data_IF_355834351489
#
_entry.id   IF_355834351489
#
_cell.length_a   1.000
_cell.length_b   1.000
_cell.length_c   1.000
_cell.angle_alpha   90.00
_cell.angle_beta   90.00
_cell.angle_gamma   90.00
#
_symmetry.space_group_name_H-M   'P 1'
#
loop_
_entity.id
_entity.type
_entity.pdbx_description
1 polymer ?
#
# COMPACT_ATOMS: atom_id res chain seq x y z
N UNK A 1 -22.90 -18.51 -13.76
CA UNK A 1 -23.96 -19.19 -13.24
C UNK A 1 -25.13 -18.08 -12.48
N UNK A 2 -26.30 -18.04 -13.15
CA UNK A 2 -27.54 -17.72 -12.38
C UNK A 2 -27.40 -16.14 -12.59
N UNK A 3 -27.69 -15.42 -13.62
CA UNK A 3 -27.89 -14.54 -13.95
C UNK A 3 -28.95 -14.74 -14.33
N UNK A 4 -30.13 -14.97 -13.59
CA UNK A 4 -32.15 -14.86 -14.49
C UNK A 4 -31.92 -14.68 -15.81
N UNK A 5 -32.26 -15.86 -16.64
CA UNK A 5 -32.95 -15.98 -18.19
C UNK A 5 -33.14 -14.69 -18.75
N UNK A 6 -34.24 -14.00 -17.43
CA UNK A 6 -35.19 -12.85 -17.89
C UNK A 6 -34.31 -11.62 -18.13
N UNK A 7 -33.42 -11.24 -17.08
CA UNK A 7 -32.51 -10.29 -16.59
C UNK A 7 -31.59 -10.27 -17.85
N UNK A 8 -31.24 -11.47 -18.68
CA UNK A 8 -30.12 -11.51 -19.62
C UNK A 8 -30.86 -11.15 -21.20
N UNK A 9 -32.49 -11.75 -20.82
CA UNK A 9 -33.16 -11.74 -22.89
C UNK A 9 -33.52 -9.98 -22.43
N UNK A 10 -33.60 -9.07 -21.40
CA UNK A 10 -34.04 -7.69 -21.39
C UNK A 10 -32.70 -6.56 -21.41
N UNK A 11 -31.50 -7.18 -21.22
CA UNK A 11 -30.21 -6.36 -21.32
C UNK A 11 -29.28 -6.49 -22.53
N UNK A 12 -29.92 -7.03 -23.55
CA UNK A 12 -28.94 -7.47 -24.33
C UNK A 12 -28.79 -5.84 -25.32
N UNK A 13 -27.29 -5.95 -25.56
CA UNK A 13 -26.87 -4.92 -26.76
C UNK A 13 -27.57 -4.20 -27.47
N UNK A 14 -27.98 -2.80 -27.35
CA UNK A 14 -28.11 -1.89 -27.95
C UNK A 14 -30.13 -2.16 -27.99
N UNK A 15 -30.65 -2.67 -27.18
CA UNK A 15 -32.14 -2.72 -26.95
C UNK A 15 -32.73 -1.45 -26.09
N UNK A 16 -33.97 -1.12 -26.54
CA UNK A 16 -34.76 -0.01 -25.74
C UNK A 16 -34.84 -0.42 -24.24
N UNK A 17 -34.39 -1.35 -23.68
CA UNK A 17 -34.46 -1.54 -22.29
C UNK A 17 -33.12 -1.69 -21.93
N UNK A 18 -31.98 -1.44 -22.30
CA UNK A 18 -30.63 -1.17 -21.57
C UNK A 18 -30.49 -0.42 -20.34
N UNK A 19 -29.94 -0.36 -19.21
CA UNK A 19 -30.15 -0.32 -17.98
C UNK A 19 -29.37 0.90 -18.37
N UNK A 20 -29.86 2.17 -17.64
CA UNK A 20 -29.29 3.83 -17.28
C UNK A 20 -28.79 3.52 -16.30
N UNK A 21 -28.67 2.59 -15.32
CA UNK A 21 -27.53 2.85 -14.19
C UNK A 21 -27.13 1.32 -13.71
N UNK A 22 -25.89 1.06 -13.54
CA UNK A 22 -26.02 -0.31 -12.86
C UNK A 22 -25.09 0.08 -11.49
N UNK A 23 -25.73 -0.54 -10.34
CA UNK A 23 -24.95 -0.68 -9.19
C UNK A 23 -24.63 -2.21 -8.87
N UNK A 24 -23.33 -2.65 -8.96
CA UNK A 24 -22.92 -4.11 -8.82
C UNK A 24 -21.31 -4.20 -7.86
N UNK A 25 -21.68 -5.45 -7.29
CA UNK A 25 -20.53 -5.91 -6.44
C UNK A 25 -19.82 -7.37 -6.85
N UNK A 26 -19.40 -7.48 -8.29
CA UNK A 26 -19.24 -8.76 -8.38
C UNK A 26 -18.61 -9.63 -7.63
N UNK A 27 -18.64 -10.55 -7.82
CA UNK A 27 -17.56 -11.94 -6.78
C UNK A 27 -16.29 -11.79 -7.22
N UNK A 28 -15.01 -11.71 -6.32
CA UNK A 28 -13.59 -11.29 -6.56
C UNK A 28 -13.26 -13.06 -6.42
N UNK A 29 -11.86 -13.24 -7.79
CA UNK A 29 -11.41 -14.18 -7.55
C UNK A 29 -10.01 -14.35 -6.89
N UNK A 30 -10.20 -13.10 -5.97
CA UNK A 30 -8.34 -13.31 -5.18
C UNK A 30 -7.13 -13.51 -5.95
N UNK A 31 -6.85 -14.31 -5.39
CA UNK A 31 -5.35 -14.73 -5.67
C UNK A 31 -5.43 -16.33 -6.32
N UNK A 32 -6.28 -16.85 -6.04
CA UNK A 32 -7.16 -18.54 -6.60
C UNK A 32 -6.91 -18.67 -7.69
N UNK A 33 -6.23 -19.32 -9.10
CA UNK A 33 -6.29 -19.94 -9.61
C UNK A 33 -7.72 -20.36 -10.11
N UNK A 34 -8.47 -21.01 -9.25
CA UNK A 34 -9.27 -22.37 -9.23
C UNK A 34 -10.68 -21.30 -9.02
N UNK A 35 -10.43 -19.90 -8.28
CA UNK A 35 -11.38 -19.07 -8.58
C UNK A 35 -11.87 -17.78 -9.84
N UNK A 36 -10.95 -18.43 -10.86
CA UNK A 36 -10.96 -17.90 -12.12
C UNK A 36 -11.44 -18.23 -12.91
N UNK A 37 -12.49 -17.59 -14.05
CA UNK A 37 -13.08 -18.63 -15.20
C UNK A 37 -11.97 -18.95 -16.03
N UNK A 38 -12.05 -20.52 -16.41
CA UNK A 38 -11.24 -21.04 -17.09
C UNK A 38 -11.85 -21.28 -18.60
N UNK A 39 -13.46 -21.43 -18.29
CA UNK A 39 -14.59 -21.96 -19.61
C UNK A 39 -13.89 -20.75 -20.97
N UNK A 40 -13.50 -21.77 -21.93
CA UNK A 40 -13.07 -20.70 -23.19
C UNK A 40 -14.76 -20.38 -23.72
N UNK A 41 -15.68 -21.22 -23.49
CA UNK A 41 -16.82 -21.01 -24.15
C UNK A 41 -17.57 -19.65 -23.52
N UNK A 42 -17.01 -19.08 -22.80
CA UNK A 42 -17.47 -17.92 -22.01
C UNK A 42 -16.20 -17.10 -21.84
N UNK A 43 -15.27 -17.14 -22.15
CA UNK A 43 -14.00 -16.53 -22.05
C UNK A 43 -14.12 -15.45 -23.63
N UNK A 44 -14.25 -16.41 -24.64
CA UNK A 44 -14.25 -15.70 -26.20
C UNK A 44 -15.50 -15.03 -26.16
N UNK A 45 -16.21 -14.57 -25.32
CA UNK A 45 -17.70 -13.74 -25.45
C UNK A 45 -16.97 -12.26 -25.26
N UNK A 46 -15.71 -12.27 -24.80
CA UNK A 46 -15.48 -11.27 -24.10
C UNK A 46 -13.87 -10.70 -24.55
N UNK A 47 -13.73 -9.32 -24.80
CA UNK A 47 -12.15 -9.03 -25.17
C UNK A 47 -11.38 -9.12 -23.93
N UNK A 48 -11.75 -9.10 -22.76
CA UNK A 48 -11.06 -9.29 -21.51
C UNK A 48 -10.86 -10.99 -21.17
N UNK A 49 -11.39 -11.80 -22.19
CA UNK A 49 -11.26 -13.18 -22.08
C UNK A 49 -10.10 -13.78 -22.92
N UNK A 50 -9.80 -12.48 -24.00
CA UNK A 50 -8.21 -12.91 -24.91
C UNK A 50 -6.83 -12.14 -24.44
N UNK A 51 -6.10 -12.55 -25.18
CA UNK A 51 -4.64 -11.50 -24.80
C UNK A 51 -4.99 -10.18 -25.57
N UNK A 52 -3.86 -9.38 -24.80
CA UNK A 52 -3.37 -8.26 -25.54
C UNK A 52 -2.03 -7.93 -26.04
N UNK A 53 -1.73 -6.81 -26.91
CA UNK A 53 -0.28 -6.32 -27.24
C UNK A 53 -0.38 -4.70 -27.69
N UNK A 54 0.93 -4.41 -27.36
CA UNK A 54 0.43 -2.76 -28.22
C UNK A 54 0.66 -2.90 -29.13
N UNK A 55 0.05 -1.80 -29.98
CA UNK A 55 0.56 -1.63 -31.20
C UNK A 55 1.75 -0.81 -31.28
N UNK A 56 1.83 -0.28 -32.46
CA UNK A 56 2.99 0.63 -33.15
C UNK A 56 3.39 2.29 -32.54
N UNK A 57 2.24 2.25 -32.31
CA UNK A 57 1.67 3.90 -31.31
C UNK A 57 1.18 3.53 -30.23
N UNK A 58 1.31 2.14 -29.51
CA UNK A 58 2.07 2.24 -27.96
C UNK A 58 0.43 1.86 -27.48
N UNK A 59 -0.75 2.03 -27.85
CA UNK A 59 -1.83 1.36 -27.44
C UNK A 59 -2.28 0.05 -27.43
N UNK A 60 -2.92 -0.36 -26.24
CA UNK A 60 -3.23 -1.54 -25.87
C UNK A 60 -4.68 -2.02 -26.81
N UNK A 61 -4.24 -3.11 -27.50
CA UNK A 61 -4.98 -3.92 -28.57
C UNK A 61 -5.67 -5.27 -28.27
N UNK A 62 -6.59 -5.61 -27.74
CA UNK A 62 -7.08 -6.93 -27.57
C UNK A 62 -7.19 -7.72 -28.43
N UNK A 63 -6.76 -8.87 -28.68
CA UNK A 63 -6.94 -10.20 -29.93
C UNK A 63 -8.26 -10.36 -29.61
N UNK A 64 -8.76 -11.39 -31.04
CA UNK A 64 -10.33 -11.73 -31.42
C UNK A 64 -9.77 -13.31 -31.71
N UNK A 65 -8.93 -13.18 -31.67
CA UNK A 65 -8.25 -14.77 -32.19
C UNK A 65 -8.78 -15.90 -31.65
N UNK A 66 -9.13 -16.73 -31.94
CA UNK A 66 -9.72 -18.06 -31.05
C UNK A 66 -7.92 -18.25 -29.94
N UNK A 67 -7.20 -18.54 -30.74
CA UNK A 67 -5.95 -18.77 -30.32
C UNK A 67 -5.15 -17.96 -29.54
N UNK A 68 -6.03 -16.98 -29.09
CA UNK A 68 -5.88 -15.73 -28.29
C UNK A 68 -6.68 -15.93 -27.09
N UNK A 69 -6.93 -16.73 -26.95
CA UNK A 69 -8.28 -16.80 -25.38
C UNK A 69 -7.32 -17.18 -24.63
N UNK A 70 -7.80 -17.11 -23.40
CA UNK A 70 -6.90 -16.91 -22.18
C UNK A 70 -6.84 -18.38 -21.46
N UNK A 71 -6.36 -18.86 -20.49
CA UNK A 71 -6.72 -19.88 -20.00
C UNK A 71 -7.11 -19.45 -18.82
N UNK A 72 -7.55 -18.40 -18.00
CA UNK A 72 -8.16 -17.50 -16.81
C UNK A 72 -8.38 -16.32 -17.25
N UNK A 73 -9.39 -16.07 -16.12
CA UNK A 73 -9.43 -14.57 -16.06
C UNK A 73 -10.37 -14.40 -14.88
N UNK A 74 -10.04 -13.34 -14.36
CA UNK A 74 -10.32 -12.86 -13.40
C UNK A 74 -11.88 -12.63 -13.32
N UNK A 75 -13.14 -13.24 -12.36
CA UNK A 75 -14.85 -12.86 -12.82
C UNK A 75 -14.69 -11.32 -12.65
N UNK A 76 -14.31 -10.67 -12.06
CA UNK A 76 -14.81 -8.90 -12.11
C UNK A 76 -14.34 -8.47 -12.84
N UNK A 77 -13.06 -8.73 -13.56
CA UNK A 77 -12.87 -7.96 -15.40
C UNK A 77 -14.37 -8.29 -16.13
N UNK A 78 -14.42 -9.44 -16.52
CA UNK A 78 -15.58 -10.23 -16.91
C UNK A 78 -16.63 -9.07 -16.77
N UNK A 79 -16.99 -9.17 -15.39
CA UNK A 79 -18.28 -8.28 -14.98
C UNK A 79 -17.99 -7.53 -15.68
N UNK A 80 -17.21 -6.58 -15.25
CA UNK A 80 -16.98 -4.80 -15.77
C UNK A 80 -17.02 -4.40 -17.14
N UNK A 81 -16.94 -5.62 -17.98
CA UNK A 81 -16.55 -5.21 -18.99
C UNK A 81 -17.93 -5.66 -20.01
N UNK A 82 -19.10 -6.55 -19.15
CA UNK A 82 -20.41 -6.77 -19.49
C UNK A 82 -21.16 -5.83 -18.89
N UNK A 83 -21.08 -4.90 -17.85
CA UNK A 83 -21.68 -4.29 -17.19
C UNK A 83 -21.48 -2.74 -18.49
N UNK A 84 -20.56 -2.53 -18.65
CA UNK A 84 -20.15 -1.77 -19.74
C UNK A 84 -21.04 -1.81 -21.12
N UNK A 85 -20.84 -3.07 -21.31
CA UNK A 85 -21.73 -3.39 -22.84
C UNK A 85 -23.45 -3.48 -22.98
N UNK A 86 -23.85 -3.88 -21.65
CA UNK A 86 -24.99 -4.02 -21.24
C UNK A 86 -25.44 -2.43 -20.97
N UNK A 87 -24.78 -1.43 -20.29
CA UNK A 87 -25.51 -0.26 -20.31
C UNK A 87 -25.66 0.95 -21.51
N UNK A 88 -26.90 1.15 -21.44
CA UNK A 88 -27.37 2.01 -22.47
C UNK A 88 -26.47 3.33 -22.72
N UNK A 89 -26.14 3.93 -23.98
CA UNK A 89 -25.41 5.35 -23.95
C UNK A 89 -26.13 6.81 -22.79
N UNK A 90 -25.28 6.96 -22.29
CA UNK A 90 -25.41 8.31 -21.42
C UNK A 90 -25.92 7.42 -20.46
N UNK A 91 -25.50 6.28 -19.70
CA UNK A 91 -25.86 5.58 -18.92
C UNK A 91 -24.60 5.69 -17.84
N UNK A 92 -24.69 5.14 -16.59
CA UNK A 92 -23.47 5.27 -15.32
C UNK A 92 -23.46 3.72 -14.49
N UNK A 93 -22.34 3.53 -14.33
CA UNK A 93 -21.89 2.54 -13.87
C UNK A 93 -21.45 2.87 -12.44
N UNK A 94 -21.87 2.22 -11.15
CA UNK A 94 -21.03 2.10 -9.99
C UNK A 94 -20.92 0.63 -9.70
N UNK A 95 -19.50 0.25 -9.76
CA UNK A 95 -19.29 -1.14 -9.04
C UNK A 95 -17.92 -1.15 -8.64
N UNK A 96 -18.11 -1.79 -7.69
CA UNK A 96 -17.18 -2.07 -6.71
C UNK A 96 -15.92 -3.67 -7.34
N UNK A 97 -14.28 -3.40 -7.07
CA UNK A 97 -13.43 -4.10 -7.55
C UNK A 97 -12.39 -4.40 -6.91
N UNK A 98 -11.61 -5.31 -6.91
CA UNK A 98 -10.22 -5.12 -6.16
C UNK A 98 -9.18 -4.05 -6.44
N UNK A 99 -8.48 -3.57 -5.16
CA UNK A 99 -8.07 -1.93 -5.26
C UNK A 99 -7.03 -2.22 -6.48
N UNK A 100 -6.33 -3.83 -6.81
CA UNK A 100 -5.33 -3.71 -7.80
C UNK A 100 -5.25 -3.30 -9.18
N UNK A 101 -6.98 -2.83 -9.52
CA UNK A 101 -7.10 -2.79 -10.61
C UNK A 101 -6.95 -0.99 -10.83
N UNK A 102 -6.13 -0.61 -9.63
CA UNK A 102 -6.26 0.95 -10.06
C UNK A 102 -5.19 1.59 -10.29
N UNK A 103 -4.01 0.13 -10.12
CA UNK A 103 -2.59 0.61 -9.99
C UNK A 103 -1.30 0.06 -10.83
N UNK A 104 -2.07 -1.13 -10.53
CA UNK A 104 -1.06 -2.37 -11.17
C UNK A 104 -1.06 -2.41 -12.44
N UNK A 105 0.52 -2.72 -12.67
CA UNK A 105 0.56 -3.08 -14.31
C UNK A 105 0.47 -3.46 -14.95
N UNK A 106 -0.51 -4.77 -14.29
CA UNK A 106 -0.49 -5.96 -15.16
C UNK A 106 -2.24 -5.78 -15.60
N UNK A 107 -2.84 -4.64 -14.77
CA UNK A 107 -4.48 -4.41 -15.53
C UNK A 107 -4.53 -2.93 -16.09
N UNK A 108 -2.87 -2.44 -16.58
CA UNK A 108 -2.76 -0.95 -17.51
C UNK A 108 -3.99 -1.29 -18.57
N UNK A 109 -3.89 -2.39 -19.20
CA UNK A 109 -4.57 -2.50 -20.77
C UNK A 109 -6.18 -2.23 -20.35
N UNK A 110 -6.21 -3.07 -19.08
CA UNK A 110 -8.15 -2.99 -18.52
C UNK A 110 -8.26 -1.77 -18.56
N UNK A 111 -7.59 -0.86 -17.75
CA UNK A 111 -7.68 1.14 -17.78
C UNK A 111 -8.04 1.69 -18.60
N UNK A 112 -7.08 1.55 -20.10
CA UNK A 112 -6.90 1.73 -20.95
C UNK A 112 -8.47 2.05 -22.13
N UNK A 113 -8.68 0.32 -22.01
CA UNK A 113 -10.25 0.11 -22.34
C UNK A 113 -11.03 0.52 -21.84
N UNK A 114 -11.04 1.20 -20.54
CA UNK A 114 -11.91 1.89 -19.54
C UNK A 114 -12.31 3.55 -20.09
N UNK A 115 -10.69 3.50 -20.72
CA UNK A 115 -10.82 5.63 -20.77
C UNK A 115 -11.18 5.58 -22.48
N UNK A 116 -11.24 4.68 -23.22
CA UNK A 116 -11.75 4.27 -24.71
C UNK A 116 -13.15 4.72 -24.76
N UNK A 117 -13.96 3.41 -23.60
CA UNK A 117 -15.56 3.36 -23.36
C UNK A 117 -15.94 4.09 -22.71
N UNK A 118 -15.44 4.57 -21.30
CA UNK A 118 -16.55 5.89 -20.55
C UNK A 118 -15.63 6.83 -20.33
N UNK A 119 -16.25 7.63 -19.70
CA UNK A 119 -15.72 8.52 -18.85
C UNK A 119 -15.75 7.97 -17.41
N UNK A 120 -14.66 8.45 -16.69
CA UNK A 120 -14.18 7.95 -15.26
C UNK A 120 -14.75 9.00 -14.80
N UNK A 121 -15.92 8.97 -13.86
CA UNK A 121 -16.52 10.01 -13.04
C UNK A 121 -15.61 10.66 -12.01
N UNK A 122 -15.59 9.08 -11.15
CA UNK A 122 -15.20 9.43 -9.79
C UNK A 122 -14.20 7.70 -9.09
N UNK A 123 -13.30 8.07 -8.73
CA UNK A 123 -12.67 6.69 -7.65
C UNK A 123 -12.80 6.85 -6.64
N UNK A 124 -13.39 5.89 -5.87
CA UNK A 124 -13.25 5.83 -4.10
C UNK A 124 -12.89 4.30 -3.46
N UNK A 125 -11.67 4.75 -3.00
CA UNK A 125 -10.93 3.69 -2.24
C UNK A 125 -11.43 3.19 -0.91
N UNK A 126 -12.09 1.89 -0.60
CA UNK A 126 -12.83 1.67 0.78
C UNK A 126 -11.78 1.16 1.66
N UNK A 127 -12.32 1.25 2.97
CA UNK A 127 -11.56 1.01 4.25
C UNK A 127 -10.89 -0.54 3.75
N UNK A 128 -10.17 -0.74 4.27
CA UNK A 128 -9.29 -2.32 4.69
C UNK A 128 -9.94 -3.06 4.95
N UNK A 129 -10.72 -3.13 5.92
CA UNK A 129 -12.43 -3.65 6.81
C UNK A 129 -13.39 -3.93 6.46
N UNK A 130 -13.36 -2.87 4.80
CA UNK A 130 -14.95 -3.01 4.61
C UNK A 130 -15.63 -4.42 4.56
N UNK A 131 -14.81 -5.82 4.02
CA UNK A 131 -15.33 -6.72 4.17
C UNK A 131 -14.97 -7.72 5.10
N UNK A 132 -14.19 -7.04 6.15
CA UNK A 132 -13.90 -8.15 7.14
C UNK A 132 -14.73 -8.55 7.88
N UNK A 133 -15.12 -9.71 8.82
CA UNK A 133 -13.75 -10.43 8.79
C UNK A 133 -14.35 -11.78 7.66
N UNK A 134 -14.95 -11.15 6.37
CA UNK A 134 -14.88 -12.67 5.21
C UNK A 134 -13.50 -12.65 4.36
N UNK A 135 -13.36 -11.83 3.90
CA UNK A 135 -11.95 -11.70 3.28
C UNK A 135 -11.23 -10.17 3.74
N UNK A 136 -10.15 -10.04 3.65
CA UNK A 136 -9.27 -9.02 3.85
C UNK A 136 -8.71 -8.46 2.62
N UNK A 137 -9.57 -8.73 1.04
CA UNK A 137 -9.29 -8.18 0.05
C UNK A 137 -9.71 -6.51 -0.31
N UNK A 138 -8.94 -5.71 0.02
CA UNK A 138 -9.18 -4.07 -0.29
C UNK A 138 -9.92 -3.91 -1.51
N UNK A 139 -10.68 -2.93 -1.62
CA UNK A 139 -11.44 -3.00 -2.35
C UNK A 139 -11.81 -1.26 -3.00
N UNK A 140 -12.22 -1.19 -3.79
CA UNK A 140 -12.60 0.20 -4.46
C UNK A 140 -14.05 0.47 -5.30
N UNK A 141 -14.65 1.49 -5.08
CA UNK A 141 -15.77 1.90 -6.23
C UNK A 141 -14.98 2.45 -7.66
N UNK A 142 -15.46 2.17 -8.83
CA UNK A 142 -15.26 3.03 -9.70
C UNK A 142 -16.51 3.46 -10.51
N UNK A 143 -16.34 4.84 -10.12
CA UNK A 143 -18.31 5.28 -11.12
C UNK A 143 -17.99 5.63 -12.70
N UNK A 144 -18.01 5.12 -13.66
CA UNK A 144 -18.08 5.49 -14.78
C UNK A 144 -19.39 6.06 -15.44
N UNK A 145 -19.24 6.71 -16.36
CA UNK A 145 -19.92 7.30 -17.27
C UNK A 145 -19.89 6.89 -18.59
N UNK A 146 -20.87 5.89 -19.71
CA UNK A 146 -20.98 5.56 -20.86
C UNK A 146 -21.33 6.96 -21.52
N UNK A 147 -20.25 7.32 -23.09
CA UNK A 147 -20.90 8.60 -23.73
C UNK A 147 -22.24 8.24 -24.04
N UNK A 148 -22.78 8.99 -24.57
CA UNK A 148 -23.75 9.53 -25.62
C UNK A 148 -23.35 8.54 -27.02
N UNK A 149 -25.08 7.84 -27.40
CA UNK A 149 -24.56 7.48 -28.82
C UNK A 149 -24.36 8.89 -29.07
N UNK A 150 -23.07 7.49 -30.66
CA UNK A 150 -22.05 8.77 -31.45
C UNK A 150 -21.62 9.37 -30.99
N UNK A 151 -21.00 9.76 -29.41
CA UNK A 151 -19.82 10.12 -29.17
C UNK A 151 -18.85 9.82 -28.62
N UNK A 152 -17.46 10.17 -28.43
CA UNK A 152 -16.16 9.51 -27.85
C UNK A 152 -16.29 10.18 -26.25
N UNK A 153 -16.01 9.62 -25.41
CA UNK A 153 -15.26 9.87 -24.34
C UNK A 153 -14.81 11.83 -24.23
N UNK A 154 -14.89 12.15 -22.98
CA UNK A 154 -14.06 13.73 -23.27
C UNK A 154 -12.49 13.94 -23.25
N UNK A 155 -12.18 14.54 -24.13
CA UNK A 155 -10.84 14.82 -23.84
C UNK A 155 -10.21 14.80 -22.72
N UNK A 156 -10.36 15.76 -21.86
CA UNK A 156 -10.32 16.30 -20.72
C UNK A 156 -11.36 16.63 -19.53
N UNK A 157 -11.44 16.09 -18.64
CA UNK A 157 -12.46 16.56 -17.55
C UNK A 157 -12.23 16.39 -16.32
N UNK A 158 -13.05 16.97 -15.14
CA UNK A 158 -12.91 16.54 -13.71
C UNK A 158 -13.11 14.81 -13.13
N UNK A 159 -12.47 14.44 -12.13
CA UNK A 159 -12.43 13.24 -11.58
C UNK A 159 -12.40 13.81 -10.47
N UNK A 160 -13.25 12.53 -9.68
CA UNK A 160 -13.74 12.87 -8.14
C UNK A 160 -13.08 11.50 -7.57
N UNK A 161 -12.22 12.10 -6.30
CA UNK A 161 -11.51 11.06 -5.86
C UNK A 161 -11.61 11.23 -4.55
N UNK A 162 -11.88 9.90 -3.66
CA UNK A 162 -11.95 9.96 -2.43
C UNK A 162 -11.70 8.77 -2.03
N UNK A 163 -10.72 8.68 -0.10
CA UNK A 163 -10.52 7.50 0.67
C UNK A 163 -11.32 7.10 1.59
N UNK A 164 -12.08 6.28 1.58
CA UNK A 164 -12.89 5.59 2.75
C UNK A 164 -11.70 5.89 3.89
N UNK A 165 -12.09 6.60 5.13
CA UNK A 165 -11.10 6.54 6.31
C UNK A 165 -11.57 5.34 7.70
N UNK A 166 -13.54 5.39 7.55
CA UNK A 166 -13.70 4.75 8.24
C UNK A 166 -14.99 3.87 7.80
N UNK A 167 -15.65 2.81 8.34
CA UNK A 167 -16.29 2.04 7.72
C UNK A 167 -17.49 1.69 8.66
N UNK A 168 -17.50 2.27 9.76
CA UNK A 168 -18.45 1.63 10.89
C UNK A 168 -18.25 0.08 11.43
N UNK A 169 -17.26 -0.19 10.89
CA UNK A 169 -16.59 -1.95 11.45
C UNK A 169 -15.75 -1.78 11.90
N UNK A 170 -15.13 -3.11 13.11
CA UNK A 170 -13.69 -3.23 13.10
C UNK A 170 -13.41 -4.57 11.72
N UNK A 171 -11.54 -5.34 12.16
CA UNK A 171 -11.36 -5.92 11.97
C UNK A 171 -12.20 -7.73 12.03
N UNK A 172 -12.85 -7.34 12.90
CA UNK A 172 -13.75 -8.50 13.22
C UNK A 172 -15.26 -8.33 13.17
N UNK A 173 -15.69 -7.56 12.24
CA UNK A 173 -16.57 -7.50 11.46
C UNK A 173 -17.59 -6.59 12.84
N UNK A 174 -16.78 -6.43 13.81
CA UNK A 174 -17.88 -5.88 14.95
C UNK A 174 -18.14 -4.23 14.40
N UNK A 175 -19.36 -3.86 14.74
CA UNK A 175 -19.51 -2.29 15.02
C UNK A 175 -19.38 -1.28 15.72
N UNK A 176 -18.63 -0.26 14.99
CA UNK A 176 -17.82 0.59 15.46
C UNK A 176 -18.85 1.71 15.39
N UNK A 177 -19.40 2.29 16.61
CA UNK A 177 -19.87 3.90 16.75
C UNK A 177 -19.59 4.83 17.24
N UNK A 178 -19.95 6.26 16.95
CA UNK A 178 -19.25 7.22 17.28
C UNK A 178 -19.72 7.29 19.19
N UNK A 179 -18.76 8.45 19.61
CA UNK A 179 -18.77 8.11 20.87
C UNK A 179 -19.10 9.93 21.47
N UNK A 180 -19.82 9.69 22.18
CA UNK A 180 -19.68 11.39 22.77
C UNK A 180 -19.14 11.73 23.68
N UNK A 181 -18.97 13.05 23.90
CA UNK A 181 -17.68 13.15 25.34
C UNK A 181 -17.49 12.90 25.98
N UNK A 182 -18.81 12.02 26.50
CA UNK A 182 -18.06 11.32 27.82
C UNK A 182 -17.40 9.83 27.63
N UNK A 183 -17.33 9.45 26.75
CA UNK A 183 -16.98 7.73 25.77
C UNK A 183 -17.83 7.25 25.52
N UNK A 184 -19.20 7.45 25.46
CA UNK A 184 -20.23 6.46 25.64
C UNK A 184 -20.73 6.59 23.94
N UNK A 185 -21.40 5.39 23.65
CA UNK A 185 -22.28 5.21 22.21
C UNK A 185 -23.37 5.91 22.22
N UNK A 186 -23.11 7.14 21.05
CA UNK A 186 -23.76 7.11 20.34
C UNK A 186 -24.96 6.56 19.64
N UNK A 187 -24.67 5.63 19.33
CA UNK A 187 -25.95 4.38 18.52
C UNK A 187 -25.74 4.39 16.74
N UNK A 188 -24.81 6.04 16.42
CA UNK A 188 -24.07 6.07 15.26
C UNK A 188 -23.22 5.37 14.89
N UNK A 189 -23.31 4.34 13.45
CA UNK A 189 -22.01 4.17 13.13
C UNK A 189 -20.93 4.79 12.35
N UNK A 190 -19.77 4.67 13.17
CA UNK A 190 -18.74 5.49 12.84
C UNK A 190 -18.14 5.10 11.35
N UNK A 191 -18.33 5.71 10.46
CA UNK A 191 -18.09 5.52 8.93
C UNK A 191 -18.56 7.30 8.49
N UNK A 192 -17.58 7.05 7.19
CA UNK A 192 -17.72 8.04 6.45
C UNK A 192 -18.11 8.42 5.08
N UNK A 193 -18.80 7.28 4.54
CA UNK A 193 -19.34 7.05 3.23
C UNK A 193 -20.55 7.94 2.77
N UNK A 194 -21.09 8.78 4.17
CA UNK A 194 -22.19 9.72 3.42
C UNK A 194 -21.32 10.94 3.56
N UNK A 195 -20.59 11.53 4.19
CA UNK A 195 -19.57 12.67 3.65
C UNK A 195 -19.33 12.30 2.37
N UNK A 196 -18.41 11.14 1.61
CA UNK A 196 -18.04 10.75 0.61
C UNK A 196 -19.30 10.67 -0.39
N UNK A 197 -20.46 10.36 -0.14
CA UNK A 197 -21.45 10.36 -1.16
C UNK A 197 -21.96 11.92 -1.52
N UNK A 198 -22.69 12.01 -0.34
CA UNK A 198 -23.01 13.71 -0.52
C UNK A 198 -21.18 14.68 -1.14
N UNK A 199 -20.88 14.73 -0.75
CA UNK A 199 -19.12 15.56 -1.89
C UNK A 199 -19.12 14.86 -3.46
N UNK A 200 -19.67 13.57 -3.95
CA UNK A 200 -19.74 13.25 -4.86
C UNK A 200 -20.63 14.08 -5.80
N UNK A 201 -22.24 14.07 -5.21
CA UNK A 201 -23.18 14.75 -5.32
C UNK A 201 -23.50 15.54 -5.97
N UNK A 202 -22.51 16.70 -4.88
CA UNK A 202 -22.23 18.15 -5.15
C UNK A 202 -21.20 18.21 -6.34
N UNK A 203 -20.14 17.32 -6.17
CA UNK A 203 -19.25 17.76 -7.67
C UNK A 203 -20.06 17.16 -9.21
N UNK A 204 -20.78 16.05 -9.15
CA UNK A 204 -21.58 15.83 -10.12
C UNK A 204 -22.24 17.13 -10.63
N UNK A 205 -23.04 17.42 -9.90
CA UNK A 205 -23.73 18.81 -9.78
C UNK A 205 -23.08 19.96 -10.22
N UNK A 206 -22.07 20.26 -10.12
CA UNK A 206 -21.62 21.17 -10.44
C UNK A 206 -20.74 22.37 -8.99
N UNK A 207 -21.54 21.49 -8.10
CA UNK A 207 -21.72 22.45 -6.82
C UNK A 207 -19.96 22.37 -6.42
N UNK A 208 -20.15 23.46 -5.44
CA UNK A 208 -18.53 23.30 -4.83
C UNK A 208 -18.80 22.48 -3.71
N UNK A 209 -17.88 21.30 -3.15
CA UNK A 209 -18.14 20.24 -2.53
C UNK A 209 -16.93 20.50 -1.23
N UNK A 210 -17.15 19.36 -0.60
CA UNK A 210 -15.92 19.64 0.88
C UNK A 210 -14.86 19.25 0.15
N UNK A 211 -13.90 19.81 0.65
CA UNK A 211 -12.59 19.04 0.00
C UNK A 211 -12.09 18.92 1.12
N UNK A 212 -10.72 17.58 1.11
CA UNK A 212 -9.68 17.53 2.11
C UNK A 212 -8.94 16.44 1.39
N UNK A 213 -7.67 16.01 2.76
CA UNK A 213 -6.96 15.28 2.09
C UNK A 213 -7.79 13.67 1.66
N UNK A 214 -8.83 13.10 1.75
CA UNK A 214 -9.25 11.95 1.51
C UNK A 214 -10.72 12.24 0.59
N UNK A 215 -10.61 13.76 0.39
CA UNK A 215 -11.85 14.04 -0.69
C UNK A 215 -11.44 14.92 -1.51
N UNK A 216 -11.10 14.82 -2.93
CA UNK A 216 -10.40 16.30 -3.88
C UNK A 216 -10.60 15.57 -5.35
N UNK A 217 -9.99 16.22 -5.86
CA UNK A 217 -10.74 16.28 -7.71
C UNK A 217 -8.98 16.24 -8.36
N UNK A 218 -9.14 16.03 -9.38
CA UNK A 218 -7.96 15.67 -10.40
C UNK A 218 -8.83 15.89 -11.45
N UNK A 219 -7.90 16.68 -12.43
CA UNK A 219 -7.99 16.41 -14.11
C UNK A 219 -7.80 15.42 -14.82
N UNK A 220 -8.39 14.28 -15.88
CA UNK A 220 -7.94 13.69 -16.98
C UNK A 220 -6.33 13.47 -17.33
N UNK A 221 -5.51 15.20 -17.62
CA UNK A 221 -4.35 15.35 -17.97
C UNK A 221 -3.29 15.45 -17.22
N UNK A 222 -3.83 14.79 -15.56
CA UNK A 222 -2.50 14.18 -14.75
C UNK A 222 -2.70 12.75 -14.49
N UNK A 223 -3.65 12.04 -15.21
CA UNK A 223 -3.13 10.51 -15.10
C UNK A 223 -2.05 10.71 -16.15
N UNK A 224 -0.95 10.46 -15.97
CA UNK A 224 0.38 9.88 -16.83
C UNK A 224 0.81 8.36 -16.35
N UNK A 225 1.77 7.95 -16.24
CA UNK A 225 2.51 6.84 -16.16
C UNK A 225 1.66 5.47 -16.13
N UNK A 226 1.74 4.69 -16.70
CA UNK A 226 0.70 3.30 -16.87
C UNK A 226 -0.91 3.49 -16.17
N UNK A 227 -1.30 4.61 -16.56
CA UNK A 227 -2.94 5.00 -16.28
C UNK A 227 -3.10 4.60 -14.91
N UNK A 228 -1.92 5.37 -14.02
CA UNK A 228 -2.65 4.98 -12.21
C UNK A 228 -3.68 5.92 -11.97
N UNK A 229 -4.66 5.23 -11.58
CA UNK A 229 -5.77 5.89 -11.02
C UNK A 229 -6.11 5.86 -9.53
N UNK A 230 -5.43 5.49 -9.11
CA UNK A 230 -5.48 5.19 -7.01
C UNK A 230 -5.56 6.81 -6.65
N UNK A 231 -6.47 7.15 -5.81
CA UNK A 231 -6.02 8.28 -4.88
C UNK A 231 -5.49 8.93 -4.28
N UNK A 232 -4.89 7.64 -3.74
CA UNK A 232 -3.77 8.11 -3.18
C UNK A 232 -2.74 8.34 -3.57
N UNK A 233 -2.56 8.19 -4.82
CA UNK A 233 -1.13 8.81 -5.80
C UNK A 233 -1.37 10.14 -6.04
N UNK A 234 -2.51 11.06 -5.98
CA UNK A 234 -3.22 12.14 -6.53
C UNK A 234 -3.48 13.02 -4.83
N UNK A 235 -3.25 12.39 -3.93
CA UNK A 235 -3.68 13.12 -2.50
C UNK A 235 -2.89 14.28 -2.25
N UNK A 236 -4.02 15.29 -1.66
CA UNK A 236 -3.38 17.02 -1.62
C UNK A 236 -2.34 16.34 -1.04
N UNK A 237 -2.56 15.60 0.38
CA UNK A 237 -0.75 15.58 1.21
C UNK A 237 0.44 15.21 0.60
N UNK A 238 0.20 14.42 -0.34
CA UNK A 238 1.60 13.96 -1.49
C UNK A 238 1.70 14.77 -1.98
N UNK A 239 0.97 15.79 -2.88
CA UNK A 239 1.78 16.72 -3.95
C UNK A 239 2.15 17.74 -2.88
N UNK A 240 1.62 17.91 -1.76
CA UNK A 240 2.16 18.96 -0.86
C UNK A 240 3.61 18.65 -0.38
N UNK A 241 4.06 17.17 0.12
CA UNK A 241 5.25 16.73 0.23
C UNK A 241 6.38 16.63 -0.63
N UNK A 242 5.86 16.51 -2.30
CA UNK A 242 6.25 16.46 -3.38
C UNK A 242 6.91 17.41 -3.37
N UNK A 243 6.39 18.90 -3.28
CA UNK A 243 6.33 20.32 -3.79
C UNK A 243 7.14 20.64 -2.51
N UNK A 244 7.17 20.52 -1.25
CA UNK A 244 8.16 20.43 -0.76
C UNK A 244 9.54 20.23 -0.54
N UNK A 245 9.74 19.18 -1.06
CA UNK A 245 10.83 18.50 -1.68
C UNK A 245 11.58 19.38 -3.15
N UNK A 246 10.66 19.50 -3.65
CA UNK A 246 11.28 19.70 -4.93
C UNK A 246 11.27 21.34 -4.69
N UNK A 247 11.07 22.36 -3.78
CA UNK A 247 11.00 23.61 -3.76
C UNK A 247 12.13 23.73 -3.60
N UNK A 248 13.20 22.90 -2.86
CA UNK A 248 14.54 22.81 -2.62
C UNK A 248 15.38 23.24 -3.95
N UNK A 249 14.90 22.72 -5.01
CA UNK A 249 15.43 22.74 -6.37
C UNK A 249 15.60 24.28 -6.67
N UNK A 250 15.17 25.48 -6.10
CA UNK A 250 14.92 26.47 -6.16
C UNK A 250 15.73 27.53 -4.95
N UNK A 251 16.04 26.61 -4.21
CA UNK A 251 17.04 27.11 -3.12
C UNK A 251 18.77 27.29 -3.70
N UNK A 252 19.26 28.64 -2.81
CA UNK A 252 20.79 28.45 -3.54
C UNK A 252 21.57 27.33 -3.06
N UNK A 253 22.31 26.68 -3.23
CA UNK A 253 23.21 25.30 -2.43
C UNK A 253 22.30 23.88 -2.15
N UNK A 254 21.24 24.43 -2.69
CA UNK A 254 20.55 22.87 -2.88
C UNK A 254 20.29 22.40 -3.60
N UNK A 255 19.98 20.83 -4.40
CA UNK A 255 19.25 19.98 -5.22
C UNK A 255 18.80 19.42 -4.81
N UNK A 256 17.68 19.06 -5.47
CA UNK A 256 16.58 17.43 -5.19
C UNK A 256 17.27 16.68 -6.37
N UNK A 257 17.34 14.94 -5.39
CA UNK A 257 17.54 13.63 -6.25
C UNK A 257 17.37 12.74 -5.59
N UNK A 258 17.52 11.71 -6.05
CA UNK A 258 16.80 10.15 -5.28
C UNK A 258 18.01 9.56 -4.38
N UNK A 259 17.35 8.78 -2.87
CA UNK A 259 17.86 8.17 -2.38
C UNK A 259 19.02 7.25 -2.94
N UNK A 260 18.58 6.33 -3.92
CA UNK A 260 19.64 5.64 -4.40
C UNK A 260 20.92 6.22 -5.18
N UNK A 261 21.32 7.81 -5.55
CA UNK A 261 22.06 8.53 -6.00
C UNK A 261 22.79 9.08 -5.31
N UNK A 262 22.76 9.22 -3.80
CA UNK A 262 22.95 10.18 -2.90
C UNK A 262 24.62 10.01 -2.61
N UNK A 263 25.08 8.52 -2.71
CA UNK A 263 26.59 8.17 -2.45
C UNK A 263 26.80 6.64 -3.25
N UNK A 264 27.88 6.58 -3.72
CA UNK A 264 28.24 5.77 -4.48
C UNK A 264 28.16 4.59 -3.17
N UNK A 265 27.55 3.11 -3.34
CA UNK A 265 27.95 2.60 -1.72
C UNK A 265 26.45 2.56 -1.23
N UNK A 266 25.66 3.31 -1.16
CA UNK A 266 24.66 3.17 -0.28
C UNK A 266 23.61 1.81 -0.75
N UNK A 267 23.29 1.24 0.47
CA UNK A 267 22.79 -0.24 0.01
C UNK A 267 21.62 -0.27 1.08
N UNK A 268 20.33 -0.14 -0.18
CA UNK A 268 18.88 -0.33 0.67
C UNK A 268 18.38 -1.97 0.26
N UNK A 269 18.15 -2.59 1.20
CA UNK A 269 18.21 -4.19 0.92
C UNK A 269 17.14 -4.82 1.58
N UNK A 270 16.29 -5.67 2.05
CA UNK A 270 15.73 -6.30 2.59
C UNK A 270 16.19 -7.90 3.00
N UNK A 271 16.26 -8.35 4.28
CA UNK A 271 16.88 -9.64 4.48
C UNK A 271 16.33 -10.83 4.03
N UNK A 272 17.00 -11.65 4.11
CA UNK A 272 16.51 -13.31 3.14
C UNK A 272 14.86 -13.70 3.86
N UNK A 273 13.47 -14.03 2.78
CA UNK A 273 12.60 -14.93 3.23
C UNK A 273 12.98 -15.82 3.76
N UNK A 274 12.57 -16.32 4.95
CA UNK A 274 13.11 -17.70 5.37
C UNK A 274 11.57 -18.31 6.29
N UNK A 275 11.56 -19.49 6.16
CA UNK A 275 10.58 -20.17 7.04
C UNK A 275 11.41 -20.32 8.52
N UNK A 276 11.23 -19.31 9.80
CA UNK A 276 11.81 -19.71 10.96
C UNK A 276 10.57 -20.63 11.89
N UNK A 277 9.20 -21.33 11.06
CA UNK A 277 8.45 -22.21 12.47
C UNK A 277 9.48 -23.18 12.91
N UNK A 278 10.00 -24.20 12.20
CA UNK A 278 10.61 -24.99 13.01
C UNK A 278 11.93 -25.21 13.59
N UNK A 279 12.49 -23.60 13.89
CA UNK A 279 13.56 -23.37 14.57
C UNK A 279 13.35 -22.19 15.43
N UNK A 280 11.58 -22.35 15.65
CA UNK A 280 11.18 -21.41 16.71
C UNK A 280 11.15 -21.93 18.04
N UNK A 281 11.58 -21.15 19.60
CA UNK A 281 11.66 -21.74 20.80
C UNK A 281 10.15 -20.96 21.10
N UNK A 282 9.14 -21.26 21.80
CA UNK A 282 7.93 -20.38 22.67
C UNK A 282 8.53 -20.58 23.80
N UNK A 283 8.80 -21.43 24.48
CA UNK A 283 9.41 -21.39 25.75
C UNK A 283 11.00 -21.94 26.20
N UNK A 284 11.69 -20.59 26.11
CA UNK A 284 12.87 -21.07 26.15
C UNK A 284 13.67 -21.26 27.83
N UNK A 285 13.92 -22.92 28.20
CA UNK A 285 14.33 -23.45 29.15
C UNK A 285 15.81 -22.89 28.63
N UNK A 286 16.54 -21.95 30.51
CA UNK A 286 17.89 -21.84 30.26
C UNK A 286 18.90 -22.69 29.58
N UNK A 287 18.87 -22.35 27.94
CA UNK A 287 19.83 -23.21 26.98
C UNK A 287 20.86 -21.76 26.72
N UNK A 288 22.15 -21.76 26.86
CA UNK A 288 23.17 -20.62 26.20
C UNK A 288 23.11 -20.46 24.80
N UNK A 289 22.29 -21.19 24.20
CA UNK A 289 22.60 -21.81 22.69
C UNK A 289 21.69 -20.84 21.95
N UNK A 290 20.73 -20.46 22.34
CA UNK A 290 18.99 -19.86 21.83
C UNK A 290 20.04 -18.10 21.16
N UNK A 291 19.17 -18.01 19.90
CA UNK A 291 19.44 -16.71 19.69
C UNK A 291 18.33 -15.93 19.53
N UNK A 292 18.16 -14.65 20.32
CA UNK A 292 17.19 -13.83 20.51
C UNK A 292 16.98 -12.94 18.86
N UNK A 293 15.07 -13.10 18.64
CA UNK A 293 14.86 -12.94 17.25
C UNK A 293 13.58 -11.60 17.11
N UNK A 294 13.97 -10.77 16.95
CA UNK A 294 12.96 -9.85 16.61
C UNK A 294 12.48 -9.29 15.50
N UNK A 295 10.91 -9.08 15.66
CA UNK A 295 9.69 -9.23 14.58
C UNK A 295 10.17 -7.78 14.51
N UNK A 296 9.38 -7.29 12.83
CA UNK A 296 9.65 -5.79 13.02
C UNK A 296 9.11 -5.01 13.61
N UNK A 297 8.05 -5.10 14.41
CA UNK A 297 7.56 -4.39 15.72
C UNK A 297 8.27 -4.50 16.55
N UNK A 298 9.00 -5.40 16.90
CA UNK A 298 9.45 -5.35 18.25
C UNK A 298 10.88 -4.48 17.79
N UNK A 299 11.99 -4.96 17.12
CA UNK A 299 12.73 -4.23 16.63
C UNK A 299 12.57 -2.64 16.17
N UNK A 300 11.24 -2.12 16.30
CA UNK A 300 11.04 -0.64 16.10
C UNK A 300 10.23 0.35 17.75
N UNK A 301 10.36 -1.16 18.65
CA UNK A 301 9.90 -0.62 20.02
C UNK A 301 11.26 -0.45 20.84
N UNK A 302 10.68 0.85 21.57
CA UNK A 302 11.63 1.61 22.53
C UNK A 302 12.43 0.92 23.33
N UNK A 303 11.35 -0.27 24.45
CA UNK A 303 11.70 -1.59 24.96
C UNK A 303 11.22 -2.59 24.31
N UNK A 304 12.26 -3.79 24.04
CA UNK A 304 11.89 -4.88 23.31
C UNK A 304 11.35 -5.55 24.39
N UNK A 305 9.84 -5.94 24.86
CA UNK A 305 9.43 -6.84 25.17
C UNK A 305 8.94 -8.27 24.79
N UNK A 306 9.29 -8.26 23.12
CA UNK A 306 8.52 -9.11 23.03
C UNK A 306 9.59 -9.83 21.77
N UNK A 307 10.07 -10.59 22.70
CA UNK A 307 11.28 -11.05 22.06
C UNK A 307 10.85 -13.15 21.64
N UNK A 308 11.67 -13.36 20.75
CA UNK A 308 11.31 -14.92 20.14
C UNK A 308 12.61 -15.40 20.09
N UNK A 309 12.50 -16.32 20.22
CA UNK A 309 13.97 -17.22 20.40
C UNK A 309 13.81 -18.19 19.22
N UNK A 310 15.32 -18.08 18.52
CA UNK A 310 15.77 -19.03 17.63
C UNK A 310 16.73 -20.39 18.42
N UNK A 311 16.51 -21.26 17.96
CA UNK A 311 17.36 -22.89 18.04
C UNK A 311 18.47 -23.18 16.66
N UNK A 312 19.21 -22.59 16.89
CA UNK A 312 19.94 -22.68 15.55
C UNK A 312 20.44 -24.51 15.59
N UNK A 313 20.07 -25.35 16.60
CA UNK A 313 20.89 -26.49 16.19
C UNK A 313 20.01 -27.41 15.22
N UNK A 314 18.95 -26.97 15.45
CA UNK A 314 17.69 -27.49 14.62
C UNK A 314 17.54 -26.75 13.04
N UNK A 315 18.21 -25.86 13.04
CA UNK A 315 18.33 -24.98 11.82
C UNK A 315 18.98 -25.76 10.59
N UNK A 316 18.27 -26.19 9.41
CA UNK A 316 19.05 -26.41 8.74
C UNK A 316 20.32 -25.95 8.05
N UNK A 317 20.99 -26.02 6.77
CA UNK A 317 22.23 -25.33 6.59
C UNK A 317 21.75 -24.05 5.81
N UNK A 318 20.33 -23.65 4.98
CA UNK A 318 20.17 -22.50 4.33
C UNK A 318 19.14 -21.56 5.74
N UNK A 319 18.71 -22.50 6.52
CA UNK A 319 18.52 -21.65 7.52
C UNK A 319 19.44 -20.80 8.35
N UNK A 320 20.66 -21.67 8.82
CA UNK A 320 21.74 -20.62 9.28
C UNK A 320 22.25 -19.66 8.27
N UNK A 321 22.33 -19.84 6.83
CA UNK A 321 22.72 -18.93 6.42
C UNK A 321 22.17 -17.80 6.37
N UNK A 322 20.47 -17.78 6.21
CA UNK A 322 19.84 -17.09 6.19
C UNK A 322 19.58 -16.23 7.76
N UNK A 323 19.80 -16.83 8.92
CA UNK A 323 19.85 -16.55 10.39
C UNK A 323 21.58 -15.25 9.90
N UNK A 324 22.15 -15.56 9.52
CA UNK A 324 23.96 -14.53 9.66
C UNK A 324 22.95 -13.61 8.22
N UNK A 325 22.55 -13.63 7.23
CA UNK A 325 21.99 -12.70 6.35
C UNK A 325 21.16 -11.56 7.15
N UNK A 326 20.18 -12.08 8.14
CA UNK A 326 19.19 -11.34 8.85
C UNK A 326 19.77 -10.41 10.06
N UNK A 327 21.49 -10.67 9.97
CA UNK A 327 21.99 -9.80 11.45
C UNK A 327 22.13 -8.40 10.51
N UNK A 328 21.89 -7.21 11.50
CA UNK A 328 21.69 -6.00 11.01
C UNK A 328 23.18 -5.34 11.68
N UNK A 329 23.97 -4.22 11.16
CA UNK A 329 24.73 -4.05 11.24
C UNK A 329 24.81 -2.41 12.23
N UNK A 330 25.46 -2.13 12.82
CA UNK A 330 25.62 -1.07 14.09
C UNK A 330 25.44 -0.22 12.91
N UNK A 331 24.55 0.88 12.75
CA UNK A 331 24.23 2.06 11.86
C UNK A 331 23.48 1.73 10.80
N UNK A 332 23.09 0.30 10.47
CA UNK A 332 21.80 0.27 9.46
C UNK A 332 20.37 1.17 9.98
N UNK A 333 19.86 1.93 8.61
CA UNK A 333 18.66 3.07 9.34
C UNK A 333 17.78 1.49 8.72
N UNK A 334 16.38 1.16 9.22
CA UNK A 334 15.99 0.24 9.61
C UNK A 334 13.84 1.03 9.49
N UNK A 335 13.51 0.29 8.41
CA UNK A 335 12.22 1.27 8.10
C UNK A 335 11.59 -0.24 7.99
N UNK A 336 10.12 0.05 8.67
CA UNK A 336 8.74 -0.95 8.51
C UNK A 336 8.42 -1.12 7.04
N UNK A 337 8.36 -2.27 6.39
CA UNK A 337 7.50 -2.44 5.09
C UNK A 337 6.04 -3.01 5.50
N UNK A 338 5.58 -3.52 6.13
CA UNK A 338 4.47 -4.14 6.19
C UNK A 338 3.85 -3.68 7.86
N UNK A 339 2.73 -3.99 7.75
CA UNK A 339 1.35 -3.92 8.80
C UNK A 339 1.99 -1.97 9.01
N UNK A 340 2.60 -1.63 9.48
CA UNK A 340 3.04 -0.03 10.26
C UNK A 340 3.89 0.78 9.70
N UNK A 341 3.65 1.34 7.96
CA UNK A 341 4.66 1.40 6.92
C UNK A 341 5.29 2.57 7.41
N UNK A 342 6.78 2.46 7.49
CA UNK A 342 7.21 3.98 7.52
C UNK A 342 7.60 4.17 8.26
N UNK A 343 7.18 3.54 9.91
CA UNK A 343 8.29 3.54 10.93
C UNK A 343 10.10 3.29 10.78
N UNK A 344 10.34 4.27 11.53
CA UNK A 344 11.82 4.24 11.20
C UNK A 344 12.94 3.83 13.20
N UNK A 345 13.88 3.23 12.83
CA UNK A 345 14.35 2.71 13.90
C UNK A 345 16.20 2.30 13.57
N UNK A 346 16.91 2.58 14.44
CA UNK A 346 18.44 2.90 14.18
C UNK A 346 19.22 1.35 14.46
N UNK A 347 19.74 0.86 13.90
CA UNK A 347 20.13 -0.38 14.40
C UNK A 347 21.47 0.11 15.61
N UNK A 348 21.35 0.12 16.90
CA UNK A 348 22.22 0.31 18.16
C UNK A 348 23.50 -0.92 17.85
N UNK A 349 24.38 -0.46 18.33
CA UNK A 349 25.52 -1.60 19.24
C UNK A 349 24.76 -3.17 19.34
N UNK A 350 23.85 -2.81 20.59
CA UNK A 350 23.09 -3.89 20.97
C UNK A 350 22.50 -4.51 20.01
N UNK A 351 21.35 -4.13 19.21
CA UNK A 351 20.71 -4.42 18.60
C UNK A 351 21.53 -5.18 17.09
N UNK A 352 22.91 -4.73 17.21
CA UNK A 352 23.73 -5.76 16.22
C UNK A 352 24.56 -6.66 16.21
N UNK A 353 24.81 -6.68 17.57
CA UNK A 353 25.74 -7.83 18.18
C UNK A 353 24.48 -8.97 18.77
N UNK A 354 23.81 -8.32 19.75
CA UNK A 354 22.47 -9.42 20.47
C UNK A 354 21.61 -10.04 19.33
N UNK A 355 21.03 -9.99 18.50
CA UNK A 355 20.05 -9.43 18.13
C UNK A 355 19.54 -10.28 15.96
N UNK A 356 18.96 -11.57 15.83
CA UNK A 356 18.33 -11.37 14.53
C UNK A 356 17.49 -10.64 14.16
N UNK A 357 17.46 -9.85 12.99
CA UNK A 357 16.24 -9.21 12.79
C UNK A 357 15.90 -9.31 11.67
N UNK A 358 14.15 -9.43 11.97
CA UNK A 358 13.11 -9.57 10.64
C UNK A 358 13.78 -9.55 9.27
N UNK A 359 13.00 -10.11 8.54
CA UNK A 359 13.19 -9.95 6.72
C UNK A 359 12.03 -8.37 5.79
N UNK A 360 11.33 -8.42 7.04
CA UNK A 360 9.83 -7.41 7.22
C UNK A 360 10.33 -6.10 7.11
N UNK A 361 11.53 -5.72 7.19
CA UNK A 361 12.15 -4.77 7.74
C UNK A 361 13.17 -4.48 5.91
N UNK A 362 13.05 -2.62 5.58
CA UNK A 362 14.07 -2.32 4.81
C UNK A 362 15.23 -2.32 5.97
N UNK A 363 15.94 -1.94 5.38
CA UNK A 363 17.61 -1.65 5.67
C UNK A 363 17.97 -0.64 4.80
N UNK A 364 18.83 0.41 5.26
CA UNK A 364 19.47 1.06 4.44
C UNK A 364 20.95 1.67 5.49
N UNK A 365 21.86 0.99 4.58
CA UNK A 365 23.53 0.76 5.06
C UNK A 365 23.89 2.02 4.51
N UNK A 366 24.53 3.26 5.08
CA UNK A 366 25.34 4.49 4.63
C UNK A 366 26.86 4.46 5.79
N UNK A 367 28.13 4.48 4.82
CA UNK A 367 29.41 4.97 5.06
C UNK A 367 29.33 6.40 6.12
N UNK A 368 28.81 7.52 5.66
CA UNK A 368 29.43 8.59 5.82
C UNK A 368 28.00 9.02 7.14
N UNK A 369 28.96 9.38 8.29
CA UNK A 369 28.36 9.36 9.36
C UNK A 369 26.98 10.42 9.45
N UNK A 370 27.36 12.08 8.81
CA UNK A 370 26.56 13.10 8.43
C UNK A 370 25.47 12.47 7.88
N UNK A 371 25.78 11.92 6.57
CA UNK A 371 24.79 11.26 5.94
C UNK A 371 23.57 10.55 6.37
N UNK A 372 24.31 9.63 6.53
CA UNK A 372 23.66 8.62 8.35
C UNK A 372 22.34 9.33 8.83
N UNK A 373 22.91 10.53 9.47
CA UNK A 373 22.02 11.31 10.47
C UNK A 373 21.21 12.81 9.58
N UNK A 374 21.48 12.74 8.42
CA UNK A 374 20.77 13.60 7.60
C UNK A 374 19.70 12.35 7.30
N UNK A 375 20.30 11.23 6.83
CA UNK A 375 19.11 10.44 6.39
C UNK A 375 17.68 9.55 7.10
N UNK A 376 18.62 9.91 8.87
CA UNK A 376 17.44 9.10 9.65
C UNK A 376 16.53 10.30 10.32
N UNK A 377 17.25 11.94 10.02
CA UNK A 377 16.14 12.75 10.07
C UNK A 377 15.19 12.90 9.15
N UNK A 378 15.76 12.59 7.72
CA UNK A 378 14.65 12.79 6.62
C UNK A 378 13.25 11.85 7.25
N UNK A 379 13.98 10.60 7.36
CA UNK A 379 12.92 9.40 7.15
C UNK A 379 12.20 9.41 8.53
N UNK A 380 12.14 9.84 9.07
CA UNK A 380 11.77 10.41 10.32
C UNK A 380 10.39 11.50 10.36
N UNK A 381 10.59 12.28 9.28
CA UNK A 381 10.01 13.33 8.83
C UNK A 381 8.42 13.23 8.35
N UNK A 382 7.62 13.87 8.39
CA UNK A 382 6.14 13.77 7.87
C UNK A 382 6.13 13.72 6.26
N UNK A 383 7.01 14.62 5.71
CA UNK A 383 7.45 14.47 4.56
C UNK A 383 7.64 13.22 3.73
N UNK A 384 8.86 12.77 4.60
CA UNK A 384 9.32 11.42 3.99
C UNK A 384 8.56 10.28 4.35
N UNK A 385 7.73 10.39 5.27
CA UNK A 385 6.48 9.11 5.51
C UNK A 385 5.19 9.07 4.42
N UNK A 386 4.94 10.72 4.27
CA UNK A 386 4.05 10.54 3.39
C UNK A 386 4.67 10.32 1.99
N UNK A 387 5.73 10.40 1.26
CA UNK A 387 6.36 9.55 0.27
C UNK A 387 6.60 8.36 -0.05
N UNK A 388 7.26 7.55 1.66
CA UNK A 388 6.98 6.41 1.56
C UNK A 388 5.30 5.57 1.58
N UNK A 389 4.54 6.01 1.97
CA UNK A 389 3.13 5.78 1.67
C UNK A 389 2.59 5.82 0.42
N UNK A 390 3.25 6.29 -0.74
CA UNK A 390 2.87 6.49 -2.29
C UNK A 390 2.83 5.23 -2.69
N UNK A 391 3.58 4.45 -2.89
CA UNK A 391 4.13 3.66 -2.95
C UNK A 391 3.14 1.96 -2.86
N UNK A 392 2.41 2.04 -2.07
CA UNK A 392 1.90 0.91 -1.09
C UNK A 392 1.44 0.05 -2.46
N UNK A 393 1.73 -1.17 -2.98
CA UNK A 393 1.52 -1.96 -3.88
C UNK A 393 0.86 -2.87 -3.09
N UNK A 394 -0.07 -3.70 -4.21
CA UNK A 394 -0.97 -4.84 -3.83
C UNK A 394 -2.18 -4.96 -3.13
N UNK A 395 -3.01 -5.81 -3.73
CA UNK A 395 -4.86 -6.09 -3.45
C UNK A 395 -4.83 -6.49 -1.80
N UNK A 396 -3.70 -6.92 -1.26
CA UNK A 396 -3.82 -8.43 -0.21
C UNK A 396 -2.88 -7.87 1.34
N UNK A 397 -1.93 -7.01 1.11
CA UNK A 397 -1.12 -6.79 2.02
C UNK A 397 -0.16 -5.67 1.46
N UNK A 398 -0.13 -4.12 1.77
CA UNK A 398 0.78 -3.65 1.20
C UNK A 398 2.51 -3.66 2.09
N UNK A 399 3.21 -3.80 1.11
CA UNK A 399 4.71 -3.75 1.81
C UNK A 399 5.31 -2.54 0.76
N UNK A 400 6.28 -1.86 1.86
CA UNK A 400 7.51 -0.70 0.95
C UNK A 400 8.44 -1.77 1.08
N UNK A 401 9.07 -1.59 -0.83
CA UNK A 401 10.31 -2.47 -1.20
C UNK A 401 11.28 -1.47 -1.29
N UNK A 402 12.32 -2.27 -1.25
CA UNK A 402 13.93 -1.41 -1.26
C UNK A 402 14.36 -0.46 -2.46
N UNK A 403 13.26 -0.73 -3.73
CA UNK A 403 13.11 0.33 -4.81
C UNK A 403 12.34 1.30 -4.71
N UNK A 404 11.05 1.58 -3.87
CA UNK A 404 10.46 2.45 -3.27
C UNK A 404 11.16 3.73 -2.52
N UNK A 405 12.22 3.12 -1.92
CA UNK A 405 13.29 4.19 -0.91
C UNK A 405 13.76 4.08 -1.76
N UNK A 406 14.84 4.04 -3.23
CA UNK A 406 15.69 3.97 -3.57
C UNK A 406 15.14 5.68 -4.67
N UNK A 407 14.26 5.06 -5.14
CA UNK A 407 13.58 6.22 -5.70
C UNK A 407 13.15 7.40 -5.07
N UNK A 408 12.71 7.28 -4.11
CA UNK A 408 12.38 8.57 -3.11
C UNK A 408 13.18 9.37 -3.46
N UNK A 409 12.53 11.02 -3.38
CA UNK A 409 12.87 11.93 -3.84
C UNK A 409 13.36 12.63 -2.24
N UNK A 410 14.55 13.33 -2.32
CA UNK A 410 15.26 14.22 -1.18
C UNK A 410 16.36 14.85 -1.62
N UNK A 411 15.79 16.17 -0.93
CA UNK A 411 17.00 17.80 -1.28
C UNK A 411 18.24 17.13 -0.47
N UNK A 412 19.10 17.78 -1.41
CA UNK A 412 20.41 17.81 -0.79
C UNK A 412 21.20 19.13 -0.98
N UNK A 413 22.42 19.37 0.35
CA UNK A 413 23.13 20.67 0.30
C UNK A 413 24.27 20.00 -0.76
N UNK A 414 24.68 21.41 -1.07
CA UNK A 414 26.01 21.40 -1.92
C UNK A 414 26.84 20.69 -1.18
N UNK A 415 26.68 21.66 0.17
CA UNK A 415 27.92 21.53 1.54
C UNK A 415 26.99 20.79 2.70
N UNK A 416 26.95 20.10 3.57
CA UNK A 416 26.51 19.57 4.38
C UNK A 416 26.71 20.59 5.64
N UNK A 417 27.44 21.43 5.71
CA UNK A 417 27.09 22.75 6.60
C UNK A 417 25.61 22.98 6.29
N UNK A 418 25.27 23.34 5.25
CA UNK A 418 23.66 24.08 5.26
C UNK A 418 23.22 23.24 5.42
N UNK A 419 23.09 22.21 6.13
CA UNK A 419 21.96 21.02 6.33
C UNK A 419 22.13 20.66 8.17
N UNK A 420 22.95 21.65 8.61
CA UNK A 420 23.72 20.93 10.08
C UNK A 420 22.82 20.93 11.00
N UNK A 421 21.67 21.85 11.03
CA UNK A 421 20.67 21.34 11.86
C UNK A 421 19.93 20.10 12.03
N UNK A 422 19.59 19.82 10.64
CA UNK A 422 19.12 18.87 10.26
C UNK A 422 20.11 17.33 10.71
N UNK A 423 21.28 17.52 10.62
CA UNK A 423 22.21 16.24 10.85
C UNK A 423 22.36 16.33 12.20
N UNK A 424 22.36 17.56 12.81
CA UNK A 424 22.25 17.37 14.55
C UNK A 424 20.88 17.26 14.77
N UNK A 425 19.97 17.50 14.81
CA UNK A 425 18.60 16.60 14.83
C UNK A 425 18.70 15.41 14.51
N UNK A 426 19.32 14.63 13.52
CA UNK A 426 19.49 13.15 13.05
C UNK A 426 20.53 12.42 14.03
N UNK A 427 21.32 13.18 14.39
CA UNK A 427 22.61 12.78 15.61
C UNK A 427 22.02 12.51 17.38
N UNK A 428 21.29 13.23 17.56
CA UNK A 428 20.14 13.42 18.29
C UNK A 428 19.37 12.34 18.60
N UNK A 429 18.84 11.98 17.54
CA UNK A 429 17.42 10.73 17.24
C UNK A 429 18.34 9.83 17.46
N UNK A 430 20.02 9.55 17.08
CA UNK A 430 20.72 8.42 17.08
C UNK A 430 21.09 8.31 18.85
N UNK A 431 21.57 8.90 18.97
CA UNK A 431 22.04 8.84 20.19
C UNK A 431 21.07 9.00 21.30
N UNK A 432 19.65 9.05 21.56
CA UNK A 432 18.35 9.21 21.94
C UNK A 432 18.11 7.62 21.68
N UNK A 433 18.50 6.58 20.89
CA UNK A 433 18.15 5.43 20.69
C UNK A 433 19.30 4.48 21.08
N UNK A 434 20.21 5.08 21.36
CA UNK A 434 21.63 4.21 21.96
C UNK A 434 21.18 4.38 23.73
N UNK A 435 21.03 5.74 24.22
CA UNK A 435 20.69 5.86 25.19
C UNK A 435 19.23 4.82 25.84
N UNK A 436 18.69 4.60 24.99
CA UNK A 436 17.02 3.97 25.06
C UNK A 436 17.42 2.20 25.35
N UNK A 437 18.45 1.95 24.30
CA UNK A 437 19.21 0.77 24.48
C UNK A 437 20.65 0.20 25.46
N UNK A 438 20.89 1.14 25.69
CA UNK A 438 21.32 1.36 27.24
C UNK A 438 20.57 0.89 28.71
N UNK A 439 19.46 1.53 28.48
CA UNK A 439 18.74 1.87 29.64
C UNK A 439 18.00 0.60 29.61
N UNK A 440 17.15 0.14 28.66
CA UNK A 440 16.51 -1.15 28.09
C UNK A 440 17.42 -2.35 29.13
N UNK A 441 18.94 -2.40 28.38
CA UNK A 441 19.29 -3.54 28.81
C UNK A 441 19.84 -3.65 30.79
N UNK A 442 20.10 -2.30 31.09
CA UNK A 442 20.22 -2.39 32.34
C UNK A 442 18.70 -2.64 33.31
N UNK A 443 17.88 -2.18 32.66
CA UNK A 443 16.30 -2.73 33.04
C UNK A 443 16.20 -4.52 33.32
N UNK A 444 16.68 -4.79 32.26
CA UNK A 444 16.47 -6.52 32.08
C UNK A 444 17.43 -7.21 32.88
N UNK A 445 18.58 -6.46 32.84
CA UNK A 445 20.16 -7.34 33.63
C UNK A 445 20.22 -7.00 35.22
N UNK A 446 19.78 -5.67 35.34
CA UNK A 446 20.07 -5.16 36.51
C UNK A 446 18.47 -5.19 37.70
N UNK A 447 17.78 -4.72 37.06
CA UNK A 447 16.32 -4.40 37.58
C UNK A 447 15.92 -5.12 37.72
N UNK A 448 14.70 -5.38 38.45
CA UNK A 448 13.02 -5.87 39.42
C UNK A 448 13.52 -7.32 38.53
N UNK A 449 13.38 -7.36 37.22
CA UNK A 449 12.49 -8.60 36.51
C UNK A 449 14.48 -9.41 36.65
N UNK A 450 15.63 -9.18 37.32
CA UNK A 450 16.52 -9.65 37.61
C UNK A 450 16.33 -10.42 39.09
N UNK A 451 15.85 -9.32 39.87
CA UNK A 451 15.79 -9.37 41.45
C UNK A 451 14.54 -10.71 41.64
N UNK A 452 13.68 -10.28 40.98
CA UNK A 452 12.52 -11.51 40.81
C UNK A 452 12.92 -12.77 40.19
N UNK A 453 13.76 -13.14 39.20
CA UNK A 453 14.69 -14.59 39.11
C UNK A 453 15.38 -15.35 39.79
N UNK A 454 15.96 -14.27 40.54
CA UNK A 454 17.08 -14.68 41.63
C UNK A 454 16.05 -15.65 42.54
N UNK A 455 15.12 -14.43 42.92
CA UNK A 455 14.45 -14.77 44.44
C UNK A 455 13.28 -16.00 43.98
N UNK A 456 13.46 -16.52 42.94
CA UNK A 456 12.42 -17.85 42.42
C UNK A 456 12.94 -18.86 42.09
N UNK A 457 14.30 -18.75 42.29
CA UNK A 457 15.65 -19.78 41.84
C UNK A 457 16.38 -20.36 43.00
N UNK A 458 16.18 -19.77 44.35
CA UNK A 458 16.22 -20.45 45.62
C UNK A 458 15.03 -20.74 46.62
#
# INVERSE_FOLDING_TARGET
ENLDPWIVSRCIKGKSNAPSVIATNPPFSGQKIESQISDRSILKQFEFGHSFRKDDNGNFVFSHADNDILMHQAPELLFLERCIDWLKPGGRIGIVLPKGILDNISYEAYRNWIFRHCELMGVITLHKDTFQPDTGVRTCILILHKPDAGKTPKGDYSIFMAMSQRIGQDSKGNSVFVLDGNGNSTGVLNHDLNDIADAFVDFKNGREHKKSEYIFTINKSQIKDHININPQHYSPKLNTALDNVLAFDNKENWATTTVGQLEAGIRIYIGPRWNSSTVKVDNPAETSTLVPYLTANAALELRRFTIKWLDPSKANFHQKQCMEMLKVKEGDILISRSGTIGKVTYATKDLAENYIVSDDLVRVRVKDPNLRAYLVAYFTSSTALSLMLLDEYGSVQQHLQPRHIQEMLIPVPSDWNYAKNIIDAGNEFIHAMECMSVADKMVREDGLDAMLKNEVAE
#
